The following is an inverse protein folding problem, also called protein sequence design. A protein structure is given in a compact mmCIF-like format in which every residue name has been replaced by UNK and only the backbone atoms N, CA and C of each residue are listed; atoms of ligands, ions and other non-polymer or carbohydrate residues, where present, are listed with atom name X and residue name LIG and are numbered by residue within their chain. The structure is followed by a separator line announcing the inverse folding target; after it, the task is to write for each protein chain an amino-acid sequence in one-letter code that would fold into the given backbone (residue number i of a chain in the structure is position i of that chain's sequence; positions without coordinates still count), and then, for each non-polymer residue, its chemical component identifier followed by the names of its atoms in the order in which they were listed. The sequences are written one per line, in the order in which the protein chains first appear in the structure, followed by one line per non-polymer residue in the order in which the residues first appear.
data_IF_195289569565
#
_entry.id   IF_195289569565
#
_cell.length_a   1.000
_cell.length_b   1.000
_cell.length_c   1.000
_cell.angle_alpha   90.00
_cell.angle_beta   90.00
_cell.angle_gamma   90.00
#
_symmetry.space_group_name_H-M   'P 1'
#
loop_
_entity.id
_entity.type
_entity.pdbx_description
1 polymer ?
#
# COMPACT_ATOMS: atom_id res chain seq x y z
N UNK A 1 -2.24 16.82 -8.39
CA UNK A 1 -0.85 15.64 -8.90
C UNK A 1 -1.43 14.91 -9.64
N UNK A 2 -0.94 14.92 -10.73
CA UNK A 2 -1.49 13.39 -11.72
C UNK A 2 -1.11 12.32 -11.75
N UNK A 3 -1.46 11.10 -10.88
CA UNK A 3 -0.31 10.18 -10.27
C UNK A 3 -0.67 8.95 -11.47
N UNK A 4 -0.12 8.57 -11.94
CA UNK A 4 -0.14 7.23 -13.05
C UNK A 4 -0.97 6.40 -13.04
N UNK A 5 -1.85 5.50 -13.52
CA UNK A 5 -2.59 5.00 -13.19
C UNK A 5 -2.26 3.28 -12.28
N UNK A 6 -1.29 2.99 -13.24
CA UNK A 6 -0.74 1.93 -12.19
C UNK A 6 -0.10 1.78 -10.75
N UNK A 7 -0.18 2.90 -10.17
CA UNK A 7 -0.33 2.99 -8.94
C UNK A 7 -1.67 3.42 -8.34
N UNK A 8 -2.27 3.44 -8.94
CA UNK A 8 -4.03 4.14 -8.64
C UNK A 8 -4.86 2.37 -8.20
N UNK A 9 -5.47 2.28 -6.64
CA UNK A 9 -6.13 1.03 -6.23
C UNK A 9 -7.86 2.05 -6.57
N UNK A 10 -8.40 0.64 -6.45
CA UNK A 10 -9.83 1.36 -6.63
C UNK A 10 -10.47 0.32 -4.93
N UNK A 11 -11.12 1.20 -4.16
CA UNK A 11 -11.60 0.49 -2.85
C UNK A 11 -13.41 -0.10 -2.97
N UNK A 12 -13.26 -1.07 -2.44
CA UNK A 12 -14.75 -1.46 -2.46
C UNK A 12 -15.87 -0.67 -2.76
N UNK A 13 -16.06 1.03 -2.23
CA UNK A 13 -16.39 2.00 -2.92
C UNK A 13 -16.42 2.42 -3.75
N UNK A 14 -15.46 2.18 -4.72
CA UNK A 14 -15.08 2.49 -5.63
C UNK A 14 -14.71 4.27 -5.61
N UNK A 15 -14.36 4.27 -5.08
CA UNK A 15 -13.30 5.62 -4.28
C UNK A 15 -11.41 4.97 -5.29
N UNK A 16 -10.93 6.20 -5.24
CA UNK A 16 -9.42 5.62 -5.61
C UNK A 16 -8.19 6.58 -4.53
N UNK A 17 -7.37 5.62 -4.71
CA UNK A 17 -6.23 5.72 -3.90
C UNK A 17 -5.08 5.51 -4.63
N UNK A 18 -4.34 6.12 -4.44
CA UNK A 18 -2.76 6.37 -4.71
C UNK A 18 -1.78 5.09 -3.46
N UNK A 19 -1.46 3.85 -4.30
CA UNK A 19 -0.13 2.88 -3.88
C UNK A 19 1.35 4.07 -3.17
N UNK A 20 1.58 4.86 -2.14
CA UNK A 20 2.22 5.20 -1.65
C UNK A 20 3.34 4.66 -1.07
N UNK A 21 4.64 4.65 -1.64
CA UNK A 21 5.92 4.13 -1.20
C UNK A 21 5.92 4.43 0.62
N UNK A 22 6.49 3.53 1.63
CA UNK A 22 6.92 4.09 2.82
C UNK A 22 8.39 3.33 2.88
N UNK A 23 8.98 2.15 2.79
CA UNK A 23 9.90 1.58 2.95
C UNK A 23 10.13 -0.11 2.46
N UNK A 24 11.14 -0.25 1.82
CA UNK A 24 11.35 -1.63 0.94
C UNK A 24 12.82 -2.32 1.63
N UNK A 25 12.39 -3.18 1.34
CA UNK A 25 13.57 -4.41 1.85
C UNK A 25 13.69 -5.92 1.04
N UNK A 26 13.64 -7.13 1.70
CA UNK A 26 12.87 -8.45 1.14
C UNK A 26 11.95 -7.98 2.08
N UNK A 27 10.83 -7.18 1.86
CA UNK A 27 9.45 -6.78 2.05
C UNK A 27 9.35 -4.98 1.39
N UNK A 28 8.02 -5.14 0.98
CA UNK A 28 7.55 -3.42 0.51
C UNK A 28 6.39 -3.27 1.48
N UNK A 29 6.48 -1.74 2.04
CA UNK A 29 5.51 -1.55 3.23
C UNK A 29 4.94 -0.11 2.41
N UNK A 30 3.82 0.47 1.90
CA UNK A 30 2.91 1.45 1.38
C UNK A 30 1.69 1.40 2.04
N UNK A 31 1.15 2.52 2.12
CA UNK A 31 0.07 3.54 2.32
C UNK A 31 -0.88 3.66 0.98
N UNK A 32 -2.35 4.24 1.91
CA UNK A 32 -3.13 4.55 0.65
C UNK A 32 -3.00 6.65 0.91
N UNK A 33 -2.61 6.86 -0.61
CA UNK A 33 -3.39 8.18 -0.53
C UNK A 33 -4.47 9.11 -1.37
N UNK A 34 -5.00 9.92 -0.86
CA UNK A 34 -5.98 10.72 -1.38
C UNK A 34 -5.52 11.15 -2.99
N UNK A 35 -5.59 11.06 -4.18
CA UNK A 35 -4.98 11.26 -5.38
C UNK A 35 -4.73 12.95 -4.95
N UNK A 36 -6.13 13.69 -4.88
CA UNK A 36 -6.08 14.86 -4.64
C UNK A 36 -5.80 15.81 -3.74
N UNK A 37 -5.74 15.11 -2.52
CA UNK A 37 -4.96 15.88 -1.43
C UNK A 37 -3.62 15.81 -1.03
N UNK A 38 -3.18 14.70 -1.98
CA UNK A 38 -1.89 13.74 -0.62
C UNK A 38 -1.92 13.06 0.13
N UNK A 39 -3.10 13.07 1.12
CA UNK A 39 -2.98 12.94 2.62
C UNK A 39 -3.47 11.55 2.53
N UNK A 40 -3.04 10.92 3.69
CA UNK A 40 -3.79 9.24 4.07
C UNK A 40 -5.33 8.76 3.77
N UNK A 41 -5.60 8.27 3.30
CA UNK A 41 -7.10 7.36 3.13
C UNK A 41 -7.45 7.14 4.90
N UNK A 42 -6.30 6.40 5.00
CA UNK A 42 -6.64 5.32 6.44
C UNK A 42 -5.23 5.43 6.83
N UNK A 43 -5.35 5.14 8.21
CA UNK A 43 -4.31 5.22 8.98
C UNK A 43 -3.91 3.24 8.38
N UNK A 44 -4.37 2.50 7.89
CA UNK A 44 -3.86 1.71 7.79
C UNK A 44 -3.21 1.38 6.69
N UNK A 45 -1.63 0.41 7.03
CA UNK A 45 -0.68 0.11 5.89
C UNK A 45 -0.77 -1.03 5.27
N UNK A 46 0.01 -1.67 3.89
CA UNK A 46 0.37 -2.62 3.41
C UNK A 46 1.44 -2.97 3.57
N UNK A 47 1.27 -4.34 4.25
CA UNK A 47 2.79 -5.08 3.95
C UNK A 47 2.96 -5.97 2.99
N UNK A 48 3.78 -6.17 2.18
CA UNK A 48 4.43 -7.03 0.83
C UNK A 48 5.09 -7.85 1.41
N UNK A 49 5.47 -9.57 1.75
CA UNK A 49 6.56 -9.63 1.89
C UNK A 49 6.99 -10.88 0.86
N UNK A 50 8.20 -10.77 0.46
CA UNK A 50 8.64 -11.48 -0.30
C UNK A 50 9.09 -13.10 0.16
N UNK A 51 9.40 -14.08 0.03
CA UNK A 51 9.25 -15.65 0.37
C UNK A 51 9.06 -16.55 -0.47
N UNK A 52 9.43 -17.88 -0.23
CA UNK A 52 8.95 -18.95 -1.19
C UNK A 52 7.67 -18.82 -1.99
N UNK A 53 6.54 -17.92 -0.95
CA UNK A 53 5.13 -17.89 -1.47
C UNK A 53 5.50 -16.10 -0.77
N UNK A 54 4.74 -15.15 -1.74
CA UNK A 54 4.61 -14.05 -1.65
C UNK A 54 3.14 -14.03 -0.69
N UNK A 55 3.48 -13.32 0.76
CA UNK A 55 2.17 -13.11 1.12
C UNK A 55 1.83 -11.18 1.83
N UNK A 56 0.83 -11.51 2.03
CA UNK A 56 0.22 -9.69 2.31
C UNK A 56 -0.39 -9.52 3.19
N UNK A 57 -0.31 -8.19 3.52
CA UNK A 57 -1.02 -7.73 4.95
C UNK A 57 -1.29 -6.43 5.12
N UNK A 58 -2.80 -6.83 5.69
CA UNK A 58 -3.02 -5.14 6.38
C UNK A 58 -2.15 -5.00 7.66
N UNK A 59 -2.20 -3.82 7.58
CA UNK A 59 -1.51 -3.40 9.15
C UNK A 59 -2.67 -2.56 9.82
N UNK A 60 -3.24 -2.66 10.72
CA UNK A 60 -3.94 -1.69 11.60
C UNK A 60 -3.66 -1.37 12.81
N UNK A 61 -3.33 -0.43 13.28
CA UNK A 61 -2.63 0.25 14.36
C UNK A 61 -3.66 -0.05 15.09
N UNK A 62 -3.55 -0.29 16.34
CA UNK A 62 -4.61 -0.06 18.09
C UNK A 62 -3.99 0.67 18.50
N UNK A 63 -5.02 0.50 19.60
CA UNK A 63 -4.89 2.01 20.13
C UNK A 63 -3.73 2.26 21.28
N UNK A 64 -2.97 0.79 21.67
CA UNK A 64 -2.02 0.58 22.54
C UNK A 64 -0.20 0.67 21.57
N UNK A 65 -0.85 0.93 20.76
CA UNK A 65 1.02 1.02 19.62
C UNK A 65 0.70 -0.30 19.14
N UNK A 66 0.26 -1.61 19.43
CA UNK A 66 0.09 -2.62 18.77
C UNK A 66 -0.19 -2.63 17.47
N UNK A 67 -0.50 -3.24 16.45
CA UNK A 67 -0.45 -3.82 15.26
C UNK A 67 -1.43 -4.96 14.78
N UNK A 68 -2.39 -4.73 13.85
CA UNK A 68 -3.16 -6.28 13.88
C UNK A 68 -2.58 -6.97 12.18
N UNK A 69 -1.87 -7.80 12.42
CA UNK A 69 -1.88 -8.22 10.69
C UNK A 69 -2.97 -8.82 10.25
N UNK A 70 -3.87 -8.51 9.45
CA UNK A 70 -5.17 -8.86 8.43
C UNK A 70 -4.75 -10.13 7.31
N UNK A 71 -4.36 -11.27 7.37
CA UNK A 71 -4.03 -11.81 5.73
C UNK A 71 -4.56 -11.56 4.79
N UNK A 72 -3.80 -11.41 3.56
CA UNK A 72 -4.74 -11.37 2.11
C UNK A 72 -4.09 -11.67 1.30
N UNK A 73 -5.20 -12.71 0.04
CA UNK A 73 -4.96 -13.26 -0.85
C UNK A 73 -3.72 -12.03 -1.87
N UNK A 74 -2.71 -12.80 -1.85
CA UNK A 74 -1.60 -12.05 -2.94
C UNK A 74 -1.92 -11.64 -4.30
N UNK A 75 -1.43 -10.77 -4.31
CA UNK A 75 -1.59 -10.05 -5.63
C UNK A 75 -0.66 -9.64 -6.63
N UNK A 76 -0.10 -10.69 -7.34
CA UNK A 76 0.68 -10.33 -8.35
C UNK A 76 1.93 -9.13 -7.96
N UNK A 77 2.45 -8.77 -8.84
CA UNK A 77 3.64 -7.71 -8.62
C UNK A 77 2.75 -6.02 -8.22
N UNK A 78 3.37 -5.40 -7.16
CA UNK A 78 2.90 -4.42 -6.62
C UNK A 78 3.21 -3.38 -7.47
N UNK A 79 2.74 -2.27 -7.81
CA UNK A 79 3.29 -1.08 -8.37
C UNK A 79 2.91 0.38 -7.19
N UNK A 80 3.84 1.02 -6.75
CA UNK A 80 3.81 1.75 -5.95
C UNK A 80 4.09 3.29 -6.89
N UNK A 81 3.90 4.16 -6.32
CA UNK A 81 4.54 6.10 -6.25
C UNK A 81 5.61 6.13 -5.09
N UNK A 82 6.77 6.49 -5.54
CA UNK A 82 8.04 6.95 -4.92
C UNK A 82 8.71 8.08 -6.12
N UNK A 83 8.94 9.14 -4.81
CA UNK A 83 9.71 10.15 -5.49
C UNK A 83 9.51 11.19 -7.01
N UNK A 84 8.42 10.38 -7.40
CA UNK A 84 8.39 11.19 -9.14
C UNK A 84 7.88 9.71 -9.52
N UNK A 85 7.77 8.20 -9.36
CA UNK A 85 8.15 7.55 -10.39
C UNK A 85 7.38 6.61 -10.05
N UNK A 86 6.97 5.78 -10.64
CA UNK A 86 6.43 3.63 -10.33
C UNK A 86 7.54 3.01 -10.23
N UNK A 87 7.42 2.68 -8.91
CA UNK A 87 8.69 0.94 -8.68
C UNK A 87 7.24 0.00 -8.43
N UNK A 88 7.97 -0.55 -9.16
CA UNK A 88 7.58 -2.07 -8.76
C UNK A 88 8.48 -3.14 -7.45
N UNK A 89 7.10 -3.81 -7.13
CA UNK A 89 7.90 -4.79 -6.29
C UNK A 89 6.94 -6.13 -6.28
#
# INVERSE_FOLDING_TARGET
MDFPEEVIATTKKGEREVRSFLEQGEFLLYEYLDPKTGKPTSAKKKLVLKGKERREFFLIPMKDGRKLLIPVEAKGKVKVWRDGDVVEF
#
